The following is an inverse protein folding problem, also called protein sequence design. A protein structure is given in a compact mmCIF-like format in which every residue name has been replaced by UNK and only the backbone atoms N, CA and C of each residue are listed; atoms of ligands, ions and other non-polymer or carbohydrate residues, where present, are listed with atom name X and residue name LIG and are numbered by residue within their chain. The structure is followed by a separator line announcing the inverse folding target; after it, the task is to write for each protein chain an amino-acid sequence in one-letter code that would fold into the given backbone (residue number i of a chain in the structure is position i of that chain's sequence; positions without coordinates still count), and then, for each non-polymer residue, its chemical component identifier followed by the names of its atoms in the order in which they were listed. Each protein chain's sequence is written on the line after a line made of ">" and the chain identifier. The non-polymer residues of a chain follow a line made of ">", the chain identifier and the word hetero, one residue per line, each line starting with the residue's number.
data_IF_259585110042
#
_entry.id   IF_259585110042
#
_cell.length_a   1.000
_cell.length_b   1.000
_cell.length_c   1.000
_cell.angle_alpha   90.00
_cell.angle_beta   90.00
_cell.angle_gamma   90.00
#
_symmetry.space_group_name_H-M   'P 1'
#
loop_
_entity.id
_entity.type
_entity.pdbx_description
1 polymer ?
#
# COMPACT_ATOMS: atom_id res chain seq x y z
N UNK A 1 -23.97 53.43 -38.19
CA UNK A 1 -23.83 51.91 -38.66
C UNK A 1 -23.54 51.29 -37.30
N UNK A 2 -24.37 50.51 -36.90
CA UNK A 2 -24.13 50.23 -35.50
C UNK A 2 -24.55 48.45 -35.26
N UNK A 3 -23.07 47.94 -34.84
CA UNK A 3 -23.46 46.30 -34.79
C UNK A 3 -23.90 45.69 -33.53
N UNK A 4 -24.54 44.64 -33.79
CA UNK A 4 -25.20 44.10 -32.92
C UNK A 4 -24.55 42.81 -32.47
N UNK A 5 -23.93 42.80 -31.39
CA UNK A 5 -23.76 41.35 -30.58
C UNK A 5 -24.45 40.81 -29.92
N UNK A 6 -25.22 39.87 -30.84
CA UNK A 6 -25.71 39.31 -30.01
C UNK A 6 -25.11 37.84 -29.03
N UNK A 7 -25.41 38.20 -27.90
CA UNK A 7 -24.92 37.85 -26.87
C UNK A 7 -25.13 36.07 -26.74
N UNK A 8 -24.50 34.85 -27.30
CA UNK A 8 -24.68 33.47 -26.92
C UNK A 8 -24.75 33.10 -25.27
N UNK A 9 -26.29 32.08 -25.22
CA UNK A 9 -26.58 32.24 -23.98
C UNK A 9 -25.64 30.34 -24.35
N UNK A 10 -25.09 30.39 -23.32
CA UNK A 10 -24.22 29.27 -23.08
C UNK A 10 -25.09 28.11 -22.10
N UNK A 11 -25.33 27.13 -22.87
CA UNK A 11 -26.43 26.23 -22.13
C UNK A 11 -25.85 25.47 -20.78
N UNK A 12 -26.63 25.72 -19.81
CA UNK A 12 -26.14 25.01 -18.37
C UNK A 12 -25.99 23.72 -18.40
N UNK A 13 -25.70 22.80 -19.49
CA UNK A 13 -25.55 21.04 -19.52
C UNK A 13 -24.37 21.17 -18.21
N UNK A 14 -24.81 21.12 -16.85
CA UNK A 14 -23.81 20.10 -16.15
C UNK A 14 -22.53 19.58 -16.47
N UNK A 15 -21.77 21.13 -15.38
CA UNK A 15 -20.09 20.81 -15.58
C UNK A 15 -19.92 19.17 -14.39
N UNK A 16 -20.08 17.74 -14.98
CA UNK A 16 -19.67 17.07 -13.91
C UNK A 16 -17.87 17.47 -14.06
N UNK A 17 -17.75 17.02 -12.81
CA UNK A 17 -16.35 16.50 -12.44
C UNK A 17 -15.32 16.32 -13.68
N UNK A 18 -14.55 16.72 -14.48
CA UNK A 18 -13.81 16.73 -15.27
C UNK A 18 -13.00 15.25 -14.10
N UNK A 19 -13.54 13.90 -14.60
CA UNK A 19 -12.18 12.78 -13.70
C UNK A 19 -11.21 12.53 -14.47
N UNK A 20 -10.13 12.34 -14.04
CA UNK A 20 -8.93 11.93 -15.18
C UNK A 20 -8.91 10.70 -15.46
N UNK A 21 -9.37 10.42 -16.77
CA UNK A 21 -10.20 9.02 -16.84
C UNK A 21 -8.79 8.16 -16.76
N UNK A 22 -7.44 8.68 -16.77
CA UNK A 22 -6.56 7.98 -16.67
C UNK A 22 -6.14 7.72 -15.12
N UNK A 23 -6.56 7.62 -14.58
CA UNK A 23 -6.33 7.56 -12.89
C UNK A 23 -7.52 6.18 -12.81
N UNK A 24 -8.82 5.89 -12.91
CA UNK A 24 -9.65 5.08 -13.53
C UNK A 24 -9.26 3.76 -14.70
N UNK A 25 -8.26 2.57 -13.89
CA UNK A 25 -8.23 1.96 -14.97
C UNK A 25 -9.00 0.93 -15.54
N UNK A 26 -10.14 0.85 -14.92
CA UNK A 26 -11.45 -0.03 -15.54
C UNK A 26 -11.83 0.67 -16.57
N UNK A 27 -11.57 2.04 -16.85
CA UNK A 27 -12.17 2.91 -17.91
C UNK A 27 -11.37 2.73 -19.16
N UNK A 28 -10.13 2.29 -19.21
CA UNK A 28 -9.13 2.15 -20.25
C UNK A 28 -9.56 0.80 -20.85
N UNK A 29 -9.55 0.82 -22.22
CA UNK A 29 -10.14 0.02 -23.32
C UNK A 29 -9.69 -1.35 -23.01
N UNK A 30 -8.58 -1.35 -23.10
CA UNK A 30 -7.57 -2.76 -22.90
C UNK A 30 -7.98 -3.66 -21.53
N UNK A 31 -8.15 -2.84 -20.17
CA UNK A 31 -8.83 -2.76 -18.90
C UNK A 31 -10.55 -4.24 -19.00
N UNK A 32 -11.03 -3.49 -19.65
CA UNK A 32 -12.00 -4.59 -19.89
C UNK A 32 -12.54 -5.88 -20.21
N UNK A 33 -13.09 -6.48 -19.68
CA UNK A 33 -13.50 -7.99 -19.98
C UNK A 33 -13.43 -8.37 -21.25
N UNK A 34 -14.05 -7.10 -21.77
CA UNK A 34 -14.24 -8.02 -23.55
C UNK A 34 -13.06 -7.11 -24.11
N UNK A 35 -11.99 -6.69 -23.35
CA UNK A 35 -11.30 -6.24 -24.65
C UNK A 35 -10.47 -7.33 -25.39
N UNK A 36 -10.01 -7.02 -26.87
CA UNK A 36 -9.68 -8.01 -27.88
C UNK A 36 -7.96 -8.17 -27.30
N UNK A 37 -7.66 -9.11 -27.41
CA UNK A 37 -6.07 -9.52 -27.81
C UNK A 37 -5.12 -8.35 -27.58
N UNK A 38 -5.54 -7.70 -28.53
CA UNK A 38 -4.48 -6.87 -28.87
C UNK A 38 -4.54 -5.58 -28.10
N UNK A 39 -5.52 -5.26 -27.66
CA UNK A 39 -5.87 -4.08 -26.23
C UNK A 39 -5.81 -3.85 -25.00
N UNK A 40 -5.22 -5.87 -24.78
CA UNK A 40 -5.20 -6.09 -23.87
C UNK A 40 -3.17 -6.07 -23.79
N UNK A 41 -2.57 -6.72 -24.57
CA UNK A 41 -0.92 -6.56 -25.01
C UNK A 41 -0.75 -5.14 -24.94
N UNK A 42 -1.03 -3.99 -25.66
CA UNK A 42 -1.62 -2.73 -25.42
C UNK A 42 -1.35 -2.22 -23.85
N UNK A 43 -2.68 -2.41 -22.77
CA UNK A 43 -2.50 -1.73 -21.48
C UNK A 43 -1.41 -2.41 -20.78
N UNK A 44 -0.94 -3.73 -21.08
CA UNK A 44 -0.29 -4.51 -20.03
C UNK A 44 1.33 -3.87 -20.37
N UNK A 45 1.68 -3.19 -21.82
CA UNK A 45 3.04 -2.82 -21.79
C UNK A 45 3.11 -1.39 -20.97
N UNK A 46 1.73 -0.67 -21.24
CA UNK A 46 1.74 0.61 -21.06
C UNK A 46 1.83 0.37 -19.17
N UNK A 47 1.24 -0.27 -18.74
CA UNK A 47 1.22 -0.62 -16.92
C UNK A 47 2.88 -0.73 -17.01
N UNK A 48 3.61 -1.75 -17.30
CA UNK A 48 4.91 -2.10 -17.10
C UNK A 48 5.58 -0.32 -17.10
N UNK A 49 5.55 0.10 -18.46
CA UNK A 49 6.30 1.29 -18.75
C UNK A 49 5.85 1.92 -17.55
N UNK A 50 4.44 2.25 -17.07
CA UNK A 50 4.40 3.62 -16.13
C UNK A 50 5.05 2.68 -14.73
N UNK A 51 4.79 1.73 -14.56
CA UNK A 51 6.09 0.84 -13.36
C UNK A 51 7.67 1.11 -13.08
N UNK A 52 8.07 0.85 -14.78
CA UNK A 52 9.49 1.19 -14.76
C UNK A 52 9.99 2.82 -14.76
N UNK A 53 8.99 3.60 -15.13
CA UNK A 53 8.84 5.03 -14.83
C UNK A 53 8.71 5.35 -13.38
N UNK A 54 7.76 4.80 -12.73
CA UNK A 54 7.59 5.14 -11.75
C UNK A 54 9.04 4.89 -10.63
N UNK A 55 9.21 3.91 -10.85
CA UNK A 55 10.71 3.00 -10.21
C UNK A 55 11.79 3.60 -10.33
N UNK A 56 11.97 4.04 -11.79
CA UNK A 56 13.22 5.46 -12.17
C UNK A 56 12.68 6.45 -11.21
N UNK A 57 11.84 7.06 -11.46
CA UNK A 57 11.31 8.34 -10.37
C UNK A 57 12.02 8.21 -8.93
N UNK A 58 11.23 6.88 -7.93
CA UNK A 58 11.47 6.85 -6.94
C UNK A 58 13.12 6.48 -6.80
N UNK A 59 13.93 5.95 -7.53
CA UNK A 59 15.51 5.96 -6.97
C UNK A 59 15.75 7.11 -7.55
N UNK A 60 15.61 8.29 -8.26
CA UNK A 60 15.88 9.80 -8.42
C UNK A 60 15.75 10.50 -7.87
N UNK A 61 14.35 9.61 -7.09
CA UNK A 61 14.00 10.55 -5.86
C UNK A 61 14.69 10.93 -4.45
N UNK A 62 15.21 9.10 -4.27
CA UNK A 62 15.77 8.60 -3.55
C UNK A 62 17.60 8.77 -3.37
N UNK A 63 18.40 9.13 -4.43
CA UNK A 63 19.18 9.64 -5.13
C UNK A 63 19.44 11.26 -5.09
N UNK A 64 18.61 11.89 -5.26
CA UNK A 64 18.32 13.42 -4.68
C UNK A 64 18.29 13.71 -3.34
N UNK A 65 17.70 13.07 -2.37
CA UNK A 65 17.19 12.76 -0.90
C UNK A 65 18.75 12.55 -0.52
N UNK A 66 19.29 11.55 -1.13
CA UNK A 66 20.60 11.37 -0.25
C UNK A 66 21.71 12.47 -0.62
N UNK A 67 21.94 13.41 -2.27
CA UNK A 67 22.70 14.06 -2.51
C UNK A 67 22.13 15.87 -1.62
N UNK A 68 21.25 16.10 -1.27
CA UNK A 68 20.39 16.47 -0.23
C UNK A 68 20.37 16.63 1.13
N UNK A 69 20.71 15.79 1.61
CA UNK A 69 21.29 15.19 2.88
C UNK A 69 22.56 15.61 3.38
N UNK A 70 23.44 15.54 2.41
CA UNK A 70 24.59 15.33 2.21
C UNK A 70 25.28 16.48 1.88
N UNK A 71 24.01 17.58 1.50
CA UNK A 71 24.38 18.83 1.49
C UNK A 71 24.02 20.00 2.50
N UNK A 72 22.88 19.46 3.35
CA UNK A 72 22.23 20.10 4.44
C UNK A 72 23.33 19.97 5.46
N UNK A 73 24.62 21.08 5.47
CA UNK A 73 25.34 20.91 6.90
C UNK A 73 24.14 21.50 7.78
N UNK A 74 23.87 20.52 8.50
CA UNK A 74 23.29 20.79 9.85
C UNK A 74 24.33 22.33 10.65
N UNK A 75 23.15 22.97 10.48
CA UNK A 75 23.95 24.09 11.26
C UNK A 75 23.55 24.44 12.41
N UNK A 76 25.01 25.22 13.37
CA UNK A 76 24.81 25.15 15.12
C UNK A 76 23.73 25.58 15.64
N UNK A 77 23.07 26.42 14.76
CA UNK A 77 21.59 27.20 14.94
C UNK A 77 20.93 26.10 15.10
N UNK A 78 20.72 25.08 13.93
CA UNK A 78 19.55 24.22 13.77
C UNK A 78 19.78 23.07 15.07
N UNK A 79 21.01 22.81 15.47
CA UNK A 79 21.05 21.69 16.65
C UNK A 79 20.95 22.69 18.03
N UNK A 80 20.91 23.68 18.46
CA UNK A 80 21.02 24.97 19.59
C UNK A 80 19.23 24.69 19.44
N UNK A 81 18.71 24.71 18.23
CA UNK A 81 16.85 24.95 18.39
C UNK A 81 16.65 23.02 18.98
N UNK A 82 17.32 22.19 18.48
CA UNK A 82 16.92 20.76 18.62
C UNK A 82 16.99 20.37 20.21
N UNK A 83 18.13 21.38 20.29
CA UNK A 83 18.31 20.77 22.13
C UNK A 83 18.47 21.89 22.92
N UNK A 84 17.21 22.66 23.52
CA UNK A 84 17.08 24.06 23.82
C UNK A 84 17.56 24.14 25.75
N UNK A 85 17.41 22.66 25.94
CA UNK A 85 17.49 22.24 26.90
C UNK A 85 19.35 22.53 27.35
N UNK A 86 20.03 21.64 26.81
CA UNK A 86 21.32 21.96 26.46
C UNK A 86 22.25 23.30 26.20
N UNK A 87 23.20 23.35 27.34
CA UNK A 87 23.85 24.90 26.83
C UNK A 87 24.85 25.09 25.77
N UNK A 88 24.46 26.00 24.93
CA UNK A 88 24.93 26.76 23.50
C UNK A 88 26.22 26.44 23.61
N UNK A 89 27.00 26.49 24.30
CA UNK A 89 28.56 26.43 24.55
C UNK A 89 28.51 25.16 24.62
N UNK A 90 28.06 24.15 25.15
CA UNK A 90 28.40 22.94 24.97
C UNK A 90 27.94 22.26 24.01
N UNK A 91 27.34 22.62 22.83
CA UNK A 91 26.68 22.18 21.75
C UNK A 91 27.69 22.57 20.71
N UNK A 92 27.94 23.28 20.56
CA UNK A 92 29.28 24.31 19.83
C UNK A 92 30.64 23.44 19.94
N UNK A 93 30.93 23.37 21.44
CA UNK A 93 31.92 22.35 21.69
C UNK A 93 32.14 21.07 21.52
N UNK A 94 30.90 20.33 21.20
CA UNK A 94 30.94 18.65 20.76
C UNK A 94 30.76 18.23 19.25
N UNK A 95 29.84 20.09 18.48
CA UNK A 95 30.27 19.89 17.31
C UNK A 95 31.62 20.33 16.67
N UNK A 96 32.17 21.03 17.26
CA UNK A 96 33.97 21.00 16.63
C UNK A 96 34.94 19.87 16.96
N UNK A 97 34.63 18.97 18.37
CA UNK A 97 35.18 17.68 19.16
C UNK A 97 34.85 16.49 17.79
N UNK A 98 33.59 16.99 17.30
CA UNK A 98 33.12 15.67 16.17
C UNK A 98 33.63 15.33 15.34
N UNK A 99 34.21 14.01 14.96
CA UNK A 99 34.86 13.68 13.05
C UNK A 99 34.08 13.87 12.15
N UNK A 100 32.50 13.93 12.78
CA UNK A 100 31.31 13.86 11.89
C UNK A 100 30.03 14.53 12.21
N UNK A 101 29.53 15.20 12.14
CA UNK A 101 27.86 16.19 12.00
C UNK A 101 27.28 15.28 13.07
N UNK A 102 27.44 14.17 12.19
CA UNK A 102 26.30 13.04 12.81
C UNK A 102 26.59 12.16 14.28
N UNK A 103 27.40 12.12 14.44
CA UNK A 103 28.20 12.11 15.57
C UNK A 103 28.30 13.13 16.66
N UNK A 104 28.06 14.29 16.29
CA UNK A 104 27.49 15.42 17.11
C UNK A 104 26.05 15.36 17.65
N UNK A 105 25.20 14.86 17.04
CA UNK A 105 23.88 14.43 17.06
C UNK A 105 23.38 13.42 17.67
N UNK A 106 24.07 11.67 17.47
CA UNK A 106 24.69 10.88 18.29
C UNK A 106 24.49 11.24 19.66
N UNK A 107 25.56 12.05 19.97
CA UNK A 107 26.29 12.19 21.51
C UNK A 107 25.57 13.48 22.08
N UNK A 108 24.91 14.52 21.29
CA UNK A 108 24.09 15.14 22.24
C UNK A 108 22.14 14.46 22.16
N UNK A 109 21.97 13.64 21.60
CA UNK A 109 20.93 12.62 21.98
C UNK A 109 21.47 12.16 23.04
N UNK A 110 22.54 11.12 23.40
CA UNK A 110 22.47 10.55 24.80
C UNK A 110 22.80 11.31 25.59
N UNK A 111 23.27 12.72 25.83
CA UNK A 111 23.56 13.60 26.49
C UNK A 111 22.23 14.17 27.24
N UNK A 112 21.22 14.37 26.09
CA UNK A 112 19.60 14.89 26.35
C UNK A 112 19.27 13.70 27.22
N UNK A 113 19.20 12.43 27.13
CA UNK A 113 18.57 11.11 27.68
C UNK A 113 19.13 10.95 28.55
N UNK A 114 20.05 10.73 28.75
CA UNK A 114 21.28 10.75 30.63
C UNK A 114 20.91 12.12 31.06
N UNK A 115 20.55 13.37 30.57
CA UNK A 115 19.58 14.35 31.71
C UNK A 115 18.70 14.34 32.32
N UNK A 116 17.59 13.38 31.14
CA UNK A 116 16.65 13.59 31.51
C UNK A 116 15.98 12.59 33.30
N UNK A 117 17.32 11.25 33.39
CA UNK A 117 17.15 10.32 33.85
C UNK A 117 17.81 10.95 35.39
N UNK A 118 19.14 11.78 35.24
CA UNK A 118 19.77 12.13 36.27
C UNK A 118 18.40 13.27 37.16
N UNK A 119 17.63 14.09 36.16
CA UNK A 119 16.29 14.53 37.14
C UNK A 119 15.81 13.84 37.72
N UNK A 120 15.23 12.33 37.52
CA UNK A 120 14.60 11.22 38.36
C UNK A 120 14.91 10.64 39.64
N UNK A 121 16.88 10.53 39.48
CA UNK A 121 17.00 9.54 40.63
C UNK A 121 17.83 9.94 41.36
N UNK A 122 18.01 11.18 41.94
CA UNK A 122 19.00 12.01 43.03
C UNK A 122 18.07 12.80 43.94
N UNK A 123 16.81 12.38 44.42
CA UNK A 123 15.63 13.35 45.39
C UNK A 123 15.31 12.01 46.44
N UNK A 124 15.84 11.65 46.85
CA UNK A 124 15.53 10.92 47.92
C UNK A 124 16.49 11.55 49.33
N UNK A 125 15.72 12.49 49.54
CA UNK A 125 15.86 12.99 51.03
C UNK A 125 14.90 14.46 51.18
N UNK A 126 13.55 14.03 51.79
CA UNK A 126 12.69 14.76 52.56
C UNK A 126 11.50 15.67 51.38
N UNK A 127 10.25 14.58 51.35
CA UNK A 127 8.99 15.82 50.43
C UNK A 127 8.80 16.93 50.34
N UNK A 128 8.31 17.63 49.38
CA UNK A 128 7.47 17.61 49.01
C UNK A 128 6.97 16.94 47.59
N UNK A 129 6.16 15.92 47.70
CA UNK A 129 5.25 15.52 46.65
C UNK A 129 4.69 16.49 45.31
N UNK A 130 6.06 16.43 44.28
CA UNK A 130 5.62 16.86 42.98
C UNK A 130 4.27 16.18 42.72
N UNK A 131 2.97 17.45 42.86
CA UNK A 131 1.93 16.88 42.30
C UNK A 131 2.29 16.23 41.01
N UNK A 132 1.64 14.96 40.82
CA UNK A 132 1.17 14.50 39.71
C UNK A 132 0.42 15.47 39.07
N UNK A 133 0.52 16.20 37.87
CA UNK A 133 -0.47 17.14 37.60
C UNK A 133 -1.79 16.39 37.22
N UNK A 134 -2.32 17.54 37.70
CA UNK A 134 -3.89 16.29 37.93
C UNK A 134 -4.14 16.19 37.19
N UNK A 135 -4.84 14.65 36.35
CA UNK A 135 -4.85 14.30 35.22
C UNK A 135 -6.00 15.54 34.37
N UNK A 136 -4.91 15.74 33.28
CA UNK A 136 -5.52 17.56 32.51
C UNK A 136 -6.69 16.25 31.97
N UNK A 137 -7.66 16.17 32.39
CA UNK A 137 -8.74 15.96 31.28
C UNK A 137 -9.04 17.17 30.30
N UNK A 138 -8.17 16.80 29.48
CA UNK A 138 -7.96 17.58 27.81
C UNK A 138 -9.61 17.80 27.53
N UNK A 139 -10.51 17.47 28.05
CA UNK A 139 -11.71 17.41 27.25
C UNK A 139 -11.69 16.77 25.86
N UNK A 140 -10.85 15.79 25.89
CA UNK A 140 -10.74 14.83 24.61
C UNK A 140 -12.23 13.86 24.36
N UNK A 141 -12.93 13.96 25.92
CA UNK A 141 -14.36 13.00 25.51
C UNK A 141 -15.44 14.12 24.99
N UNK A 142 -14.97 15.20 25.39
CA UNK A 142 -16.20 16.47 24.88
C UNK A 142 -16.36 16.68 23.35
N UNK A 143 -16.70 15.90 22.62
CA UNK A 143 -16.94 16.41 21.54
C UNK A 143 -18.21 17.44 21.30
N UNK A 144 -18.55 18.60 21.81
CA UNK A 144 -18.51 19.92 21.94
C UNK A 144 -16.98 20.76 21.21
N UNK A 145 -16.07 20.10 22.12
CA UNK A 145 -14.96 21.12 22.19
C UNK A 145 -13.92 20.97 20.65
N UNK A 146 -14.11 19.67 20.74
CA UNK A 146 -13.15 18.77 19.81
C UNK A 146 -14.21 17.82 18.81
N UNK A 147 -14.98 18.96 17.78
CA UNK A 147 -15.98 18.14 16.71
C UNK A 147 -15.29 17.29 16.07
N UNK A 148 -15.53 16.18 16.09
CA UNK A 148 -15.07 14.84 15.50
C UNK A 148 -14.78 15.27 13.58
N UNK A 149 -13.90 15.19 13.33
CA UNK A 149 -13.21 15.87 12.00
C UNK A 149 -13.85 14.26 11.07
N UNK A 150 -15.34 14.48 10.79
CA UNK A 150 -16.18 13.52 9.55
C UNK A 150 -15.70 13.88 8.14
N UNK A 151 -14.97 13.29 7.58
CA UNK A 151 -14.92 13.11 5.83
C UNK A 151 -16.04 13.50 5.55
N UNK A 152 -16.39 14.49 4.40
CA UNK A 152 -17.73 14.91 3.11
C UNK A 152 -18.18 13.40 3.01
N UNK A 153 -17.59 12.41 3.67
CA UNK A 153 -18.31 10.77 3.58
C UNK A 153 -18.87 10.69 4.40
N UNK A 154 -18.93 11.21 5.52
CA UNK A 154 -19.23 10.28 6.98
C UNK A 154 -18.21 9.58 7.59
N UNK A 155 -16.91 9.36 7.08
CA UNK A 155 -15.78 8.71 7.65
C UNK A 155 -15.52 9.67 8.79
N UNK A 156 -14.88 8.83 10.24
CA UNK A 156 -14.26 9.40 11.24
C UNK A 156 -12.82 9.18 11.02
N UNK A 157 -11.44 9.79 11.18
CA UNK A 157 -10.24 9.78 10.95
C UNK A 157 -10.22 9.37 12.27
N UNK A 158 -9.83 7.97 12.55
CA UNK A 158 -9.32 7.03 13.81
C UNK A 158 -7.85 7.97 14.11
N UNK A 159 -8.13 8.08 15.98
CA UNK A 159 -6.82 8.91 16.59
C UNK A 159 -5.93 7.07 16.78
N UNK A 160 -4.65 7.81 16.29
CA UNK A 160 -3.24 7.43 16.37
C UNK A 160 -2.93 6.27 17.28
N UNK A 161 -3.97 6.60 18.72
CA UNK A 161 -3.71 5.88 19.60
C UNK A 161 -4.74 4.39 20.03
N UNK A 162 -5.76 4.63 18.53
CA UNK A 162 -6.63 3.47 18.82
C UNK A 162 -5.30 2.45 17.86
N UNK A 163 -4.53 2.76 17.42
CA UNK A 163 -3.60 1.92 16.53
C UNK A 163 -2.27 1.56 17.22
N UNK A 164 -1.90 2.28 18.07
CA UNK A 164 -0.78 1.82 19.09
C UNK A 164 -1.41 1.12 20.30
N UNK A 165 -2.54 0.66 20.42
CA UNK A 165 -3.20 -0.10 21.24
C UNK A 165 -2.36 -1.56 20.81
N UNK A 166 -1.76 -2.47 21.76
CA UNK A 166 -0.59 -3.78 20.99
C UNK A 166 -1.89 -4.77 21.04
N UNK A 167 -1.58 -4.72 19.49
CA UNK A 167 -2.30 -6.32 19.00
C UNK A 167 -2.83 -6.99 20.09
N UNK A 168 -1.56 -7.75 20.08
CA UNK A 168 -2.02 -9.25 21.37
C UNK A 168 -2.70 -8.71 22.49
N UNK A 169 -2.75 -7.78 22.95
CA UNK A 169 -3.91 -7.89 24.48
C UNK A 169 -5.17 -7.80 24.36
N UNK A 170 -5.70 -7.25 23.30
CA UNK A 170 -7.34 -6.73 23.28
C UNK A 170 -8.08 -7.45 22.22
N UNK A 171 -7.35 -7.80 21.07
CA UNK A 171 -8.24 -8.05 20.01
C UNK A 171 -9.47 -9.19 19.86
N UNK A 172 -9.22 -9.63 20.73
CA UNK A 172 -10.35 -11.20 20.55
C UNK A 172 -11.44 -11.05 21.61
N UNK A 173 -11.24 -10.25 22.86
CA UNK A 173 -12.57 -10.22 23.68
C UNK A 173 -13.39 -8.74 23.56
N UNK A 174 -12.43 -7.69 22.83
CA UNK A 174 -13.20 -6.23 22.99
C UNK A 174 -14.52 -6.15 21.45
N UNK A 175 -13.91 -7.07 20.67
CA UNK A 175 -14.86 -7.12 19.21
C UNK A 175 -15.87 -8.04 19.71
N UNK A 176 -16.07 -9.32 20.29
CA UNK A 176 -16.84 -10.04 20.88
C UNK A 176 -17.91 -9.28 21.59
N UNK A 177 -17.69 -7.90 22.80
CA UNK A 177 -18.57 -7.82 23.65
C UNK A 177 -18.56 -6.81 23.08
N UNK A 178 -18.82 -5.88 22.15
CA UNK A 178 -18.83 -4.92 20.96
C UNK A 178 -20.14 -5.05 19.93
N UNK A 179 -19.68 -6.65 19.80
CA UNK A 179 -20.69 -7.33 18.97
C UNK A 179 -21.86 -7.81 19.68
N UNK A 180 -22.45 -8.40 21.12
CA UNK A 180 -23.37 -8.75 22.04
C UNK A 180 -23.82 -7.41 22.25
N UNK A 181 -22.70 -6.40 22.38
CA UNK A 181 -23.80 -5.43 22.96
C UNK A 181 -24.33 -4.02 21.86
N UNK A 182 -24.19 -4.81 20.67
CA UNK A 182 -24.92 -3.97 19.30
C UNK A 182 -26.09 -5.30 19.02
N UNK A 183 -26.06 -6.52 19.22
CA UNK A 183 -27.27 -6.77 19.16
C UNK A 183 -28.46 -6.42 19.69
N UNK A 184 -28.51 -5.91 20.46
CA UNK A 184 -29.83 -4.69 21.27
C UNK A 184 -29.57 -3.18 20.57
N UNK A 185 -28.30 -2.95 19.83
CA UNK A 185 -29.09 -1.46 19.06
C UNK A 185 -29.44 -1.79 18.00
N UNK A 186 -31.01 -0.85 17.82
CA UNK A 186 -31.40 -0.74 16.46
C UNK A 186 -30.81 -0.77 14.98
N UNK A 187 -31.04 -1.87 14.17
CA UNK A 187 -30.19 -1.93 12.95
C UNK A 187 -30.02 -0.49 12.26
N UNK A 188 -28.94 -0.20 11.92
CA UNK A 188 -28.97 1.53 11.40
C UNK A 188 -29.45 1.09 10.43
N UNK A 189 -30.76 1.78 9.70
CA UNK A 189 -31.89 2.17 8.70
C UNK A 189 -30.56 2.63 7.51
N UNK A 190 -30.58 1.38 6.28
CA UNK A 190 -29.34 0.94 5.67
C UNK A 190 -30.10 2.48 4.48
N UNK A 191 -29.52 3.33 4.61
CA UNK A 191 -29.62 4.15 3.68
C UNK A 191 -29.50 3.27 1.99
N UNK A 192 -30.66 3.03 1.49
CA UNK A 192 -30.31 2.18 0.02
C UNK A 192 -29.66 2.95 -0.69
N UNK A 193 -28.33 2.51 -1.68
CA UNK A 193 -28.00 3.38 -2.48
C UNK A 193 -28.10 3.20 -3.59
N UNK A 194 -28.82 4.40 -4.02
CA UNK A 194 -29.46 4.84 -5.11
C UNK A 194 -28.78 4.21 -6.67
N UNK A 195 -28.36 2.49 -6.80
CA UNK A 195 -27.52 2.12 -6.94
C UNK A 195 -28.58 1.92 -8.70
N UNK A 196 -29.00 2.61 -9.72
CA UNK A 196 -29.62 1.99 -11.06
C UNK A 196 -28.37 0.93 -12.06
N UNK A 197 -29.34 -0.06 -12.12
CA UNK A 197 -28.34 -1.08 -13.43
C UNK A 197 -27.69 -1.67 -12.84
N UNK A 198 -27.96 -3.01 -12.98
CA UNK A 198 -28.22 -4.17 -13.81
C UNK A 198 -26.95 -5.13 -14.08
N UNK A 199 -26.36 -5.55 -13.68
CA UNK A 199 -25.54 -6.68 -13.49
C UNK A 199 -26.27 -7.97 -13.24
N UNK A 200 -26.42 -9.25 -14.12
CA UNK A 200 -26.77 -10.60 -13.69
C UNK A 200 -26.02 -11.55 -12.69
N UNK A 201 -26.44 -11.29 -11.61
CA UNK A 201 -25.91 -12.44 -10.57
C UNK A 201 -25.87 -13.75 -10.93
N UNK A 202 -24.53 -13.76 -11.74
CA UNK A 202 -24.76 -15.80 -11.80
C UNK A 202 -24.69 -16.68 -10.39
N UNK A 203 -25.61 -16.75 -10.20
CA UNK A 203 -25.78 -17.79 -8.92
C UNK A 203 -25.03 -18.44 -8.09
N UNK A 204 -24.42 -17.99 -7.24
CA UNK A 204 -23.13 -18.92 -7.05
C UNK A 204 -24.08 -20.25 -5.67
N UNK A 205 -22.91 -21.19 -6.47
CA UNK A 205 -23.78 -22.46 -5.99
C UNK A 205 -22.87 -22.44 -4.76
N UNK A 206 -23.53 -22.55 -3.69
CA UNK A 206 -22.85 -22.29 -2.36
C UNK A 206 -22.52 -23.76 -2.03
N UNK A 207 -20.48 -23.62 -2.09
CA UNK A 207 -19.80 -24.55 -1.43
C UNK A 207 -20.51 -24.49 0.04
N UNK A 208 -20.44 -25.95 0.60
CA UNK A 208 -20.55 -26.64 1.59
C UNK A 208 -19.49 -26.01 2.74
N UNK A 209 -19.48 -25.19 3.13
CA UNK A 209 -18.62 -24.46 4.82
C UNK A 209 -17.92 -24.86 5.53
N UNK A 210 -18.16 -26.55 5.49
CA UNK A 210 -17.98 -27.62 6.40
C UNK A 210 -16.66 -28.03 6.84
N UNK A 211 -15.90 -27.97 6.02
CA UNK A 211 -14.39 -28.49 6.22
C UNK A 211 -13.39 -27.49 6.16
N UNK A 212 -13.18 -26.48 7.20
CA UNK A 212 -12.14 -25.83 7.32
C UNK A 212 -11.20 -25.76 8.44
N UNK A 213 -10.40 -27.44 7.78
CA UNK A 213 -9.72 -28.52 8.47
C UNK A 213 -8.37 -27.50 8.06
N UNK A 214 -7.41 -27.02 8.95
CA UNK A 214 -6.35 -26.35 8.36
C UNK A 214 -5.38 -26.87 7.03
N UNK A 215 -6.23 -25.99 6.05
CA UNK A 215 -5.58 -25.96 4.47
C UNK A 215 -4.39 -25.23 4.86
N UNK A 216 -2.89 -25.99 5.12
CA UNK A 216 -2.04 -25.66 4.95
C UNK A 216 -1.83 -24.49 3.52
N UNK A 217 -1.29 -23.18 3.37
CA UNK A 217 -1.35 -22.29 2.22
C UNK A 217 -0.69 -23.03 1.29
N UNK A 218 -1.27 -23.76 0.23
CA UNK A 218 -0.90 -24.04 -0.99
C UNK A 218 0.02 -23.21 -1.27
N UNK A 219 1.23 -23.76 -2.13
CA UNK A 219 2.48 -22.78 -2.74
C UNK A 219 1.89 -22.49 -4.04
N UNK A 220 2.53 -21.54 -4.29
CA UNK A 220 2.34 -20.82 -5.78
C UNK A 220 2.32 -21.93 -6.86
N UNK A 221 3.23 -22.98 -6.55
CA UNK A 221 3.19 -24.47 -6.99
C UNK A 221 2.12 -24.68 -7.88
N UNK A 222 1.52 -25.51 -6.51
CA UNK A 222 0.30 -26.05 -6.40
C UNK A 222 -0.85 -25.59 -7.09
N UNK A 223 -0.83 -23.49 -7.10
CA UNK A 223 -2.29 -23.00 -7.44
C UNK A 223 -1.68 -23.36 -8.67
N UNK A 224 -0.89 -22.71 -9.80
CA UNK A 224 -0.34 -23.08 -11.37
C UNK A 224 -0.54 -24.77 -11.78
N UNK A 225 -0.87 -25.70 -11.17
CA UNK A 225 -0.35 -26.67 -11.12
C UNK A 225 -2.20 -27.11 -11.18
N UNK A 226 -2.92 -27.10 -10.24
CA UNK A 226 -4.24 -27.26 -10.06
C UNK A 226 -4.89 -26.29 -10.95
N UNK A 227 -4.97 -25.46 -11.97
CA UNK A 227 -5.63 -24.39 -12.59
C UNK A 227 -5.02 -24.92 -13.86
N UNK A 228 -3.71 -25.57 -14.08
CA UNK A 228 -3.56 -26.27 -14.98
C UNK A 228 -4.48 -27.71 -15.37
N UNK A 229 -4.81 -28.35 -14.35
CA UNK A 229 -5.39 -29.71 -14.31
C UNK A 229 -6.41 -29.16 -14.25
N UNK A 230 -7.04 -28.23 -14.13
CA UNK A 230 -8.62 -27.84 -13.82
C UNK A 230 -8.90 -27.22 -15.53
N UNK A 231 -7.98 -26.26 -16.28
CA UNK A 231 -8.17 -26.14 -17.89
C UNK A 231 -7.99 -27.38 -18.70
N UNK A 232 -7.63 -28.45 -18.08
CA UNK A 232 -7.73 -30.30 -19.45
C UNK A 232 -8.68 -30.31 -19.10
N UNK A 233 -9.07 -30.93 -17.79
CA UNK A 233 -10.59 -30.80 -17.26
C UNK A 233 -11.60 -30.65 -17.87
N UNK A 234 -11.41 -29.04 -17.99
CA UNK A 234 -13.03 -28.39 -18.80
C UNK A 234 -12.70 -28.62 -19.89
N UNK A 235 -11.45 -28.41 -20.81
CA UNK A 235 -11.06 -28.76 -22.10
C UNK A 235 -11.69 -30.36 -22.49
N UNK A 236 -11.62 -31.04 -21.56
CA UNK A 236 -11.75 -32.73 -21.77
C UNK A 236 -13.50 -32.61 -21.73
N UNK A 237 -14.35 -31.89 -20.78
CA UNK A 237 -15.48 -31.54 -20.21
C UNK A 237 -16.43 -30.63 -21.73
N UNK A 238 -15.87 -29.19 -21.78
CA UNK A 238 -16.14 -28.26 -22.43
C UNK A 238 -16.12 -28.48 -24.13
N UNK A 239 -14.64 -28.97 -24.40
CA UNK A 239 -13.83 -29.04 -25.79
C UNK A 239 -14.28 -30.01 -26.51
N UNK A 240 -15.53 -30.56 -26.65
CA UNK A 240 -16.60 -31.24 -27.62
C UNK A 240 -17.45 -30.19 -28.29
N UNK A 241 -17.15 -29.44 -28.89
CA UNK A 241 -17.84 -29.34 -30.18
C UNK A 241 -17.57 -27.87 -31.22
N UNK A 242 -16.03 -28.26 -31.30
CA UNK A 242 -15.78 -26.97 -32.66
C UNK A 242 -15.33 -28.36 -33.83
N UNK A 243 -16.28 -28.53 -34.31
CA UNK A 243 -16.63 -29.04 -36.12
C UNK A 243 -14.91 -28.83 -36.43
N UNK A 244 -14.80 -29.61 -37.18
CA UNK A 244 -15.12 -30.82 -37.76
C UNK A 244 -15.96 -30.18 -38.75
N UNK A 245 -15.31 -29.31 -40.03
CA UNK A 245 -16.02 -28.80 -41.12
C UNK A 245 -15.45 -27.19 -41.82
N UNK A 246 -14.24 -27.44 -42.13
CA UNK A 246 -14.25 -26.72 -43.44
C UNK A 246 -12.49 -26.96 -44.06
N UNK A 247 -13.19 -28.46 -44.98
CA UNK A 247 -11.61 -28.82 -45.97
C UNK A 247 -11.27 -27.12 -46.48
N UNK A 248 -10.45 -26.22 -46.20
CA UNK A 248 -10.32 -25.48 -47.24
C UNK A 248 -8.25 -26.03 -47.91
N UNK A 249 -9.35 -26.70 -48.86
CA UNK A 249 -8.61 -27.19 -49.91
C UNK A 249 -7.59 -25.89 -50.68
N UNK A 250 -6.64 -25.28 -50.59
CA UNK A 250 -5.95 -24.44 -51.44
C UNK A 250 -4.55 -24.37 -50.60
N UNK A 251 -3.30 -25.19 -50.60
CA UNK A 251 -3.24 -25.27 -52.18
C UNK A 251 -1.99 -23.88 -52.32
N UNK A 252 -0.49 -24.35 -51.91
CA UNK A 252 0.56 -23.68 -51.96
C UNK A 252 1.93 -24.47 -51.70
N UNK A 253 2.25 -25.35 -52.73
CA UNK A 253 3.10 -25.87 -53.02
C UNK A 253 4.14 -24.71 -52.93
N UNK A 254 5.30 -25.39 -52.92
CA UNK A 254 6.77 -25.25 -52.99
C UNK A 254 7.46 -24.40 -51.55
N UNK A 255 8.56 -24.18 -51.21
CA UNK A 255 9.88 -24.71 -51.30
C UNK A 255 10.43 -25.06 -49.98
N UNK A 256 11.52 -25.98 -50.31
CA UNK A 256 12.56 -26.35 -49.69
C UNK A 256 12.92 -25.83 -47.86
N UNK A 257 13.01 -27.10 -47.18
CA UNK A 257 14.50 -27.14 -46.68
C UNK A 257 15.04 -25.94 -45.87
N UNK A 258 15.06 -25.67 -44.66
CA UNK A 258 16.73 -25.84 -43.77
C UNK A 258 16.29 -26.48 -42.63
N UNK A 259 17.40 -27.55 -41.91
CA UNK A 259 17.47 -28.56 -41.26
C UNK A 259 18.59 -27.45 -40.43
N UNK A 260 17.56 -28.19 -38.88
CA UNK A 260 18.47 -27.36 -37.90
C UNK A 260 17.55 -27.89 -36.65
N UNK A 261 17.57 -29.29 -35.96
CA UNK A 261 18.77 -29.86 -35.53
C UNK A 261 18.71 -29.29 -33.71
N UNK A 262 17.98 -29.81 -32.56
CA UNK A 262 17.89 -29.70 -31.51
C UNK A 262 19.14 -29.21 -30.85
N UNK A 263 19.59 -28.58 -30.50
CA UNK A 263 20.39 -28.33 -29.40
C UNK A 263 20.19 -28.42 -27.81
N UNK A 264 20.42 -30.06 -27.30
CA UNK A 264 19.90 -30.08 -25.87
C UNK A 264 21.46 -29.42 -25.07
N UNK A 265 20.93 -28.63 -24.39
CA UNK A 265 21.35 -27.46 -23.60
C UNK A 265 21.11 -28.37 -22.38
N UNK A 266 21.91 -29.62 -22.27
CA UNK A 266 21.84 -29.97 -20.81
C UNK A 266 23.04 -29.32 -19.88
N UNK A 267 22.46 -28.57 -18.78
CA UNK A 267 23.11 -27.67 -18.12
C UNK A 267 22.99 -28.20 -16.51
N UNK A 268 23.89 -29.30 -16.06
CA UNK A 268 24.10 -30.07 -15.52
C UNK A 268 25.22 -29.39 -14.05
N UNK A 269 24.05 -28.79 -13.08
CA UNK A 269 25.13 -28.98 -11.62
C UNK A 269 26.26 -28.81 -11.83
N UNK A 270 26.59 -27.47 -10.84
CA UNK A 270 27.88 -27.45 -9.82
C UNK A 270 27.34 -27.25 -8.83
N UNK A 271 27.40 -28.38 -7.88
CA UNK A 271 27.38 -27.90 -6.47
C UNK A 271 28.68 -28.44 -6.00
N UNK A 272 29.54 -27.14 -5.59
CA UNK A 272 30.52 -27.20 -4.73
C UNK A 272 31.27 -25.81 -3.78
N UNK A 273 30.22 -25.88 -2.82
CA UNK A 273 30.35 -25.78 -1.54
C UNK A 273 31.17 -25.82 -0.43
N UNK A 274 32.65 -26.09 -0.57
CA UNK A 274 33.20 -26.33 0.05
C UNK A 274 33.26 -25.79 1.63
N UNK A 275 33.35 -27.06 2.80
CA UNK A 275 33.17 -26.87 3.67
C UNK A 275 34.22 -26.66 5.39
N UNK A 276 34.85 -25.24 5.00
CA UNK A 276 36.05 -25.13 5.87
C UNK A 276 35.80 -25.63 7.12
N UNK A 277 36.24 -26.92 7.70
CA UNK A 277 36.24 -26.99 9.43
C UNK A 277 37.68 -26.80 9.58
N UNK A 278 37.83 -25.91 10.65
CA UNK A 278 39.02 -25.81 11.47
C UNK A 278 38.41 -25.08 12.85
N UNK A 279 39.45 -24.89 13.70
CA UNK A 279 39.74 -25.52 14.83
C UNK A 279 39.29 -25.22 16.54
#
# INVERSE_FOLDING_TARGET
>A
MAASTKSQKADPRSRAPDVNLFDMPEMLPGARSNANPAQKDQYDQRCRQVHEDNVQEECEAAEEEVRSASGSQVTFAELEAWFPTLDAELVQALCRDAPTPQHAIETLLALSAATADAAGAGSEGVAPRATTPPPRNFGAEDNEQFPSLVDKNGWQVGNQRLFERDPEEELGSAWRDCAKAAKDMPSPKATQPSIAWGGRRRKGKKADDSNLELQEPMTDYEYRHSAGERREQNRAQYGRSTRQGVASTGGGEEDRYVEGGPEEADGSESEASEVPAAP
#
